data_IF_685097918214
#
_entry.id   IF_685097918214
#
_cell.length_a   1.000
_cell.length_b   1.000
_cell.length_c   1.000
_cell.angle_alpha   90.00
_cell.angle_beta   90.00
_cell.angle_gamma   90.00
#
_symmetry.space_group_name_H-M   'P 1'
#
loop_
_entity.id
_entity.type
_entity.pdbx_description
1 polymer ?
#
# COMPACT_ATOMS: atom_id res chain seq x y z
N UNK A 1 5.59 59.28 37.57
CA UNK A 1 5.35 59.22 35.18
C UNK A 1 6.85 58.24 35.11
N UNK A 2 7.71 57.94 35.64
CA UNK A 2 9.17 57.30 34.98
C UNK A 2 8.96 55.57 35.39
N UNK A 3 7.93 55.30 36.19
CA UNK A 3 7.29 54.12 35.73
C UNK A 3 6.93 53.56 35.10
N UNK A 4 6.22 54.25 34.35
CA UNK A 4 4.90 54.13 33.13
C UNK A 4 5.99 53.98 31.64
N UNK A 5 6.87 55.10 31.87
CA UNK A 5 7.68 55.27 30.82
C UNK A 5 8.63 54.09 30.29
N UNK A 6 9.17 53.35 31.38
CA UNK A 6 9.90 52.37 31.19
C UNK A 6 8.97 51.02 30.91
N UNK A 7 7.56 51.02 31.47
CA UNK A 7 6.55 49.81 30.32
C UNK A 7 6.50 50.11 29.18
N UNK A 8 6.16 50.99 28.84
CA UNK A 8 5.83 51.02 27.65
C UNK A 8 7.05 51.19 26.26
N UNK A 9 8.55 51.34 27.00
CA UNK A 9 9.76 51.02 26.02
C UNK A 9 9.85 49.53 25.68
N UNK A 10 9.49 48.81 27.18
CA UNK A 10 9.63 47.33 27.28
C UNK A 10 8.77 46.82 26.23
N UNK A 11 7.29 47.40 26.14
CA UNK A 11 6.37 46.73 25.39
C UNK A 11 6.57 47.20 23.70
N UNK A 12 6.75 48.45 23.45
CA UNK A 12 7.42 48.71 22.12
C UNK A 12 8.37 47.51 21.83
N UNK A 13 9.94 47.49 22.31
CA UNK A 13 11.26 46.74 21.66
C UNK A 13 10.26 45.10 21.68
N UNK A 14 9.70 44.91 22.32
CA UNK A 14 8.94 43.31 22.08
C UNK A 14 8.14 43.16 21.23
N UNK A 15 7.25 44.14 20.84
CA UNK A 15 6.49 44.00 19.49
C UNK A 15 7.65 44.30 18.41
N UNK A 16 9.19 45.19 18.53
CA UNK A 16 10.10 44.66 17.11
C UNK A 16 10.56 43.99 16.90
N UNK A 17 10.81 43.02 18.25
CA UNK A 17 11.73 41.69 18.29
C UNK A 17 10.41 40.82 17.11
N UNK A 18 9.11 40.63 17.76
CA UNK A 18 8.47 39.63 17.30
C UNK A 18 8.24 40.28 15.39
N UNK A 19 8.25 41.24 14.98
CA UNK A 19 8.83 41.41 13.69
C UNK A 19 9.76 40.97 12.87
N UNK A 20 11.15 40.54 13.46
CA UNK A 20 12.00 40.67 12.98
C UNK A 20 12.53 39.01 12.80
N UNK A 21 11.61 38.40 13.59
CA UNK A 21 11.27 36.72 12.97
C UNK A 21 10.38 35.97 12.09
N UNK A 22 9.45 36.96 11.69
CA UNK A 22 8.22 36.23 10.82
C UNK A 22 8.62 36.36 9.14
N UNK A 23 10.16 36.65 8.69
CA UNK A 23 9.97 36.49 6.83
C UNK A 23 11.21 35.83 6.81
N UNK A 24 10.74 34.53 7.23
CA UNK A 24 11.65 33.31 5.86
C UNK A 24 10.93 33.57 4.84
N UNK A 25 11.43 34.33 3.95
CA UNK A 25 10.98 34.33 2.61
C UNK A 25 11.13 33.40 2.42
N UNK A 26 10.74 31.82 1.81
CA UNK A 26 10.57 30.38 1.25
C UNK A 26 11.06 30.97 -0.18
N UNK A 27 12.18 31.42 -1.23
CA UNK A 27 12.50 31.67 -2.50
C UNK A 27 12.66 30.74 -2.90
N UNK A 28 11.57 30.18 -3.65
CA UNK A 28 11.41 28.92 -4.96
C UNK A 28 12.88 29.13 -5.59
N UNK A 29 13.69 28.09 -5.02
CA UNK A 29 15.08 27.74 -5.44
C UNK A 29 14.49 27.17 -7.10
N UNK A 30 14.84 27.92 -8.31
CA UNK A 30 14.61 28.12 -9.14
C UNK A 30 15.84 26.66 -9.56
N UNK A 31 16.67 26.39 -9.49
CA UNK A 31 17.44 25.53 -9.68
C UNK A 31 16.99 24.34 -8.73
N UNK A 32 16.09 23.96 -7.65
CA UNK A 32 16.34 22.77 -6.90
C UNK A 32 15.14 22.12 -7.74
N UNK A 33 15.65 20.88 -8.17
CA UNK A 33 15.12 19.61 -8.74
C UNK A 33 15.25 18.67 -7.74
N UNK A 34 13.69 18.42 -6.95
CA UNK A 34 13.79 17.41 -6.02
C UNK A 34 13.94 16.46 -6.25
N UNK A 35 15.12 15.68 -5.25
CA UNK A 35 15.35 13.82 -5.89
C UNK A 35 14.61 13.47 -6.20
N UNK A 36 14.71 12.20 -7.37
CA UNK A 36 13.54 11.67 -7.63
C UNK A 36 13.14 10.08 -6.32
N UNK A 37 11.84 10.24 -6.20
CA UNK A 37 11.17 9.29 -5.57
C UNK A 37 11.54 8.31 -5.37
N UNK A 38 12.24 7.81 -4.54
CA UNK A 38 12.43 6.72 -4.09
C UNK A 38 11.38 5.24 -4.77
N UNK A 39 12.20 4.21 -5.07
CA UNK A 39 11.72 3.30 -5.68
C UNK A 39 10.65 2.67 -4.80
N UNK A 40 9.36 2.09 -5.52
CA UNK A 40 8.38 1.24 -4.81
C UNK A 40 8.69 0.62 -3.53
N UNK A 41 9.45 -0.38 -3.49
CA UNK A 41 10.10 -1.45 -2.64
C UNK A 41 10.67 -0.68 -1.83
N UNK A 42 11.58 0.09 -2.09
CA UNK A 42 12.62 0.86 -1.32
C UNK A 42 11.86 1.84 -0.26
N UNK A 43 10.34 2.42 -0.88
CA UNK A 43 9.58 3.00 -0.02
C UNK A 43 8.82 2.46 1.11
N UNK A 44 8.30 1.03 0.59
CA UNK A 44 7.78 0.02 1.74
C UNK A 44 8.94 -0.13 2.34
N UNK A 45 10.21 -0.21 2.18
CA UNK A 45 11.32 -0.71 3.56
C UNK A 45 11.55 0.34 4.13
N UNK A 46 11.49 1.71 3.64
CA UNK A 46 11.75 2.73 4.66
C UNK A 46 10.62 3.61 5.64
N UNK A 47 9.17 3.06 5.34
CA UNK A 47 7.78 3.61 5.76
C UNK A 47 7.69 2.82 7.17
N UNK A 48 7.37 3.95 8.10
CA UNK A 48 7.25 3.74 9.16
C UNK A 48 6.13 2.04 10.19
N UNK A 49 6.62 1.81 10.58
CA UNK A 49 5.35 0.81 10.89
C UNK A 49 4.07 1.01 12.03
N UNK A 50 3.24 0.78 11.35
CA UNK A 50 1.87 0.97 13.10
C UNK A 50 1.95 -0.08 13.90
N UNK A 51 1.44 0.28 14.55
CA UNK A 51 0.93 -1.75 15.62
C UNK A 51 -0.15 -2.32 15.25
N UNK A 52 0.50 -3.45 14.57
CA UNK A 52 -0.58 -4.26 14.12
C UNK A 52 -1.86 -4.36 15.02
N UNK A 53 -1.90 -4.64 16.01
CA UNK A 53 -3.10 -5.03 16.77
C UNK A 53 -4.31 -4.47 16.56
N UNK A 54 -4.31 -2.83 15.72
CA UNK A 54 -5.20 -2.05 15.65
C UNK A 54 -5.84 -2.83 14.75
N UNK A 55 -5.46 -3.52 13.73
CA UNK A 55 -6.22 -3.95 12.50
C UNK A 55 -6.19 -5.39 12.26
N UNK A 56 -5.93 -6.31 13.27
CA UNK A 56 -6.14 -7.24 13.80
C UNK A 56 -7.97 -8.06 13.21
N UNK A 57 -8.17 -9.13 12.31
CA UNK A 57 -9.39 -9.60 11.86
C UNK A 57 -9.59 -10.55 12.06
N UNK A 58 -9.35 -11.63 12.82
CA UNK A 58 -9.61 -12.97 12.75
C UNK A 58 -7.91 -13.64 13.70
N UNK A 59 -7.70 -14.59 13.75
CA UNK A 59 -6.56 -15.47 13.72
C UNK A 59 -5.68 -15.49 13.05
N UNK A 60 -4.43 -14.82 12.97
CA UNK A 60 -3.73 -14.38 11.43
C UNK A 60 -4.29 -13.65 10.55
N UNK A 61 -5.00 -12.70 10.81
CA UNK A 61 -5.18 -11.87 9.81
C UNK A 61 -5.05 -10.30 10.12
N UNK A 62 -4.39 -9.51 9.17
CA UNK A 62 -4.41 -8.33 9.96
C UNK A 62 -5.70 -7.76 8.35
N UNK A 63 -6.26 -7.01 8.56
CA UNK A 63 -7.11 -6.15 7.64
C UNK A 63 -7.35 -4.77 7.87
N UNK A 64 -7.19 -3.53 6.82
CA UNK A 64 -7.56 -2.78 6.71
C UNK A 64 -8.59 -2.04 5.40
N UNK A 65 -8.95 -0.51 5.60
CA UNK A 65 -9.37 -0.44 4.22
C UNK A 65 -8.41 1.83 4.65
N UNK A 66 -8.63 2.06 3.58
CA UNK A 66 -8.10 3.13 3.04
C UNK A 66 -9.24 4.25 3.75
N UNK A 67 -8.89 5.62 3.85
CA UNK A 67 -9.46 6.93 4.40
C UNK A 67 -10.44 6.98 3.13
N UNK A 68 -10.19 7.03 1.87
CA UNK A 68 -11.15 7.19 1.08
C UNK A 68 -12.37 6.00 0.92
N UNK A 69 -12.05 5.41 1.14
CA UNK A 69 -13.07 3.92 1.21
C UNK A 69 -12.81 3.11 -0.22
N UNK A 70 -11.64 3.29 -0.77
CA UNK A 70 -11.32 2.86 -2.30
C UNK A 70 -10.58 1.37 -2.38
N UNK A 71 -9.78 1.01 -1.28
CA UNK A 71 -9.16 0.04 -1.06
C UNK A 71 -9.36 -0.63 0.20
N UNK A 72 -9.65 -1.84 0.43
CA UNK A 72 -9.18 -2.90 1.98
C UNK A 72 -8.68 -3.91 1.49
N UNK A 73 -7.53 -3.87 2.20
CA UNK A 73 -6.22 -4.97 1.84
C UNK A 73 -6.36 -5.98 2.74
N UNK A 74 -6.18 -7.06 2.69
CA UNK A 74 -5.60 -8.24 4.29
C UNK A 74 -4.22 -9.04 4.11
N UNK A 75 -3.25 -8.95 4.90
CA UNK A 75 -2.58 -9.51 5.24
C UNK A 75 -2.78 -10.94 5.93
N UNK A 76 -3.32 -12.08 4.87
CA UNK A 76 -3.81 -13.78 5.71
C UNK A 76 -3.44 -14.36 4.65
N UNK A 77 -3.34 -15.43 5.01
CA UNK A 77 -2.46 -16.98 4.23
C UNK A 77 -3.98 -17.06 3.02
N UNK A 78 -3.60 -18.10 2.31
CA UNK A 78 -3.91 -18.67 1.10
C UNK A 78 -3.77 -20.16 1.10
N UNK A 79 -4.90 -21.17 0.69
CA UNK A 79 -4.44 -22.33 0.81
C UNK A 79 -5.21 -22.92 -0.80
N UNK A 80 -4.09 -22.70 -2.14
CA UNK A 80 -4.24 -22.96 -3.37
C UNK A 80 -5.15 -21.41 -3.40
N UNK A 81 -5.84 -21.50 -4.16
CA UNK A 81 -6.98 -20.29 -4.58
C UNK A 81 -8.04 -19.81 -3.16
N UNK A 82 -7.55 -20.63 -2.30
CA UNK A 82 -8.60 -20.38 -1.05
C UNK A 82 -8.05 -19.43 -0.12
N UNK A 83 -8.29 -18.42 -0.08
CA UNK A 83 -7.84 -16.47 0.67
C UNK A 83 -8.53 -16.74 2.22
N UNK A 84 -7.93 -16.69 3.09
CA UNK A 84 -8.28 -16.43 4.39
C UNK A 84 -9.39 -15.23 4.65
N UNK A 85 -10.08 -14.85 4.37
CA UNK A 85 -10.29 -13.44 4.27
C UNK A 85 -11.66 -13.31 5.51
N UNK A 86 -10.92 -12.12 6.17
CA UNK A 86 -12.44 -11.75 7.13
C UNK A 86 -13.64 -11.49 6.51
N UNK A 87 -14.25 -10.44 5.60
CA UNK A 87 -15.14 -10.42 5.09
C UNK A 87 -15.77 -10.81 3.87
N UNK A 88 -15.16 -11.46 3.73
CA UNK A 88 -15.71 -12.84 2.29
C UNK A 88 -16.06 -14.16 3.10
N UNK A 89 -16.99 -14.58 2.40
CA UNK A 89 -17.40 -16.63 2.63
C UNK A 89 -16.71 -17.01 1.59
N UNK A 90 -15.63 -17.71 2.41
CA UNK A 90 -14.64 -18.46 1.56
C UNK A 90 -13.96 -19.64 2.51
N UNK A 91 -13.37 -21.02 1.58
CA UNK A 91 -13.40 -21.87 1.81
C UNK A 91 -12.03 -22.20 2.39
N UNK A 92 -11.27 -21.47 2.83
CA UNK A 92 -10.19 -21.74 3.74
C UNK A 92 -10.30 -22.56 4.89
N UNK A 93 -10.72 -22.53 5.28
CA UNK A 93 -11.16 -23.64 6.34
C UNK A 93 -11.67 -24.93 6.46
N UNK A 94 -11.74 -25.22 5.33
CA UNK A 94 -12.63 -26.53 4.63
C UNK A 94 -11.25 -27.49 4.93
N UNK A 95 -11.94 -28.74 5.70
CA UNK A 95 -10.96 -29.79 5.75
C UNK A 95 -10.54 -30.29 4.63
N UNK A 96 -11.29 -30.66 3.11
CA UNK A 96 -10.72 -30.93 2.03
C UNK A 96 -9.53 -29.92 1.71
N UNK A 97 -9.06 -29.00 1.84
CA UNK A 97 -8.11 -27.87 1.36
C UNK A 97 -6.98 -28.07 2.61
N UNK A 98 -7.07 -28.98 3.60
CA UNK A 98 -5.87 -29.09 4.62
C UNK A 98 -4.41 -29.83 4.24
N UNK A 99 -4.31 -30.57 2.89
CA UNK A 99 -3.68 -31.14 2.00
C UNK A 99 -2.49 -30.38 1.24
N UNK A 100 -3.43 -28.44 1.38
CA UNK A 100 -2.56 -27.52 0.77
C UNK A 100 -1.90 -27.10 1.41
N UNK A 101 -0.14 -26.62 0.75
CA UNK A 101 0.68 -25.46 1.40
C UNK A 101 -0.03 -24.04 1.80
N UNK A 102 -0.44 -23.82 3.26
CA UNK A 102 -0.46 -22.63 3.66
C UNK A 102 0.67 -21.56 3.20
N UNK A 103 0.44 -20.55 2.47
CA UNK A 103 1.27 -19.44 2.05
C UNK A 103 0.84 -18.08 2.49
N UNK A 104 1.58 -17.19 3.18
CA UNK A 104 1.11 -15.74 3.21
C UNK A 104 0.98 -15.30 2.32
N UNK A 105 0.16 -14.15 2.32
CA UNK A 105 -0.19 -13.43 0.96
C UNK A 105 -1.05 -12.00 1.58
N UNK A 106 -0.70 -11.23 0.62
CA UNK A 106 -1.51 -10.09 0.81
C UNK A 106 -2.62 -9.83 -0.27
N UNK A 107 -4.05 -9.77 0.12
CA UNK A 107 -5.15 -9.74 -1.03
C UNK A 107 -5.87 -8.33 -0.81
N UNK A 108 -5.78 -7.64 -1.54
CA UNK A 108 -6.61 -6.13 -1.95
C UNK A 108 -7.81 -6.00 -2.66
N UNK A 109 -8.60 -5.81 -2.08
CA UNK A 109 -10.40 -5.79 -2.97
C UNK A 109 -10.58 -3.77 -2.99
N UNK A 110 -10.88 -3.71 -4.63
CA UNK A 110 -11.32 -1.85 -4.90
C UNK A 110 -12.68 -1.82 -4.68
N UNK A 111 -12.83 -0.36 -4.95
CA UNK A 111 -14.55 -0.35 -4.94
C UNK A 111 -14.76 0.39 -6.34
N UNK A 112 -13.65 0.82 -7.12
CA UNK A 112 -13.50 1.52 -8.16
C UNK A 112 -12.02 0.82 -8.26
N UNK A 113 -11.83 0.66 -10.23
CA UNK A 113 -10.21 -0.06 -10.47
C UNK A 113 -10.17 0.33 -12.03
N UNK A 114 -9.12 0.21 -12.65
CA UNK A 114 -8.61 0.15 -14.03
C UNK A 114 -8.82 -1.02 -14.28
N UNK A 115 -9.28 -0.90 -15.82
CA UNK A 115 -8.74 -2.59 -16.34
C UNK A 115 -7.30 -3.17 -16.24
N UNK A 116 -7.33 -3.87 -16.41
CA UNK A 116 -6.36 -4.92 -16.20
C UNK A 116 -5.52 -4.63 -17.95
N UNK A 117 -4.62 -4.50 -17.86
CA UNK A 117 -3.95 -4.58 -19.19
C UNK A 117 -4.08 -6.13 -19.98
N UNK A 118 -3.72 -6.33 -21.30
CA UNK A 118 -3.84 -7.67 -21.81
C UNK A 118 -3.02 -8.29 -21.33
N UNK A 119 -1.70 -8.27 -21.11
CA UNK A 119 -0.46 -8.76 -21.22
C UNK A 119 -0.07 -9.34 -19.00
N UNK A 120 -1.36 -8.81 -18.49
CA UNK A 120 -1.44 -8.85 -17.25
C UNK A 120 -2.37 -10.19 -16.81
N UNK A 121 -3.35 -10.34 -17.70
CA UNK A 121 -4.83 -11.16 -17.23
C UNK A 121 -3.86 -12.68 -17.95
N UNK A 122 -4.35 -13.14 -16.71
CA UNK A 122 -3.43 -14.65 -16.70
C UNK A 122 -4.30 -15.66 -16.74
N UNK A 123 -5.62 -15.35 -16.22
CA UNK A 123 -7.11 -16.07 -16.41
C UNK A 123 -8.25 -15.30 -17.42
N UNK A 124 -8.39 -16.36 -18.38
CA UNK A 124 -9.54 -15.69 -18.99
C UNK A 124 -11.08 -16.59 -18.87
N UNK A 125 -11.11 -16.73 -17.34
CA UNK A 125 -12.79 -16.88 -16.53
C UNK A 125 -12.50 -18.63 -16.77
N UNK A 126 -11.94 -19.60 -17.04
CA UNK A 126 -11.68 -21.11 -17.94
C UNK A 126 -12.18 -20.89 -19.12
N UNK A 127 -11.57 -19.89 -20.19
CA UNK A 127 -12.25 -20.30 -21.60
C UNK A 127 -13.32 -19.25 -21.56
N UNK A 128 -14.26 -19.12 -21.16
CA UNK A 128 -15.44 -18.29 -21.13
C UNK A 128 -15.56 -16.90 -21.17
N UNK A 129 -14.55 -16.37 -20.83
CA UNK A 129 -14.92 -14.82 -20.56
C UNK A 129 -15.73 -14.40 -20.11
N UNK A 130 -16.47 -14.99 -19.47
CA UNK A 130 -17.85 -14.53 -19.03
C UNK A 130 -17.61 -14.00 -17.36
N UNK A 131 -16.63 -14.02 -17.19
CA UNK A 131 -16.21 -13.17 -15.70
C UNK A 131 -15.83 -12.02 -15.28
N UNK A 132 -15.71 -11.51 -14.33
CA UNK A 132 -15.38 -9.73 -14.00
C UNK A 132 -13.42 -10.02 -14.06
N UNK A 133 -12.56 -9.25 -14.60
CA UNK A 133 -11.64 -8.95 -14.38
C UNK A 133 -11.33 -7.77 -13.72
N UNK A 134 -10.24 -7.51 -12.86
CA UNK A 134 -10.07 -6.27 -12.13
C UNK A 134 -10.61 -6.36 -10.46
N UNK A 135 -10.49 -5.12 -10.07
CA UNK A 135 -10.81 -4.99 -8.62
C UNK A 135 -10.23 -5.91 -7.47
N UNK A 136 -9.26 -6.68 -7.78
CA UNK A 136 -8.33 -7.48 -6.29
C UNK A 136 -6.77 -7.27 -7.54
N UNK A 137 -5.87 -7.18 -6.24
CA UNK A 137 -4.66 -7.36 -6.17
C UNK A 137 -4.28 -8.68 -5.47
N UNK A 138 -3.59 -9.86 -5.61
CA UNK A 138 -3.04 -10.59 -4.99
C UNK A 138 -1.81 -10.67 -4.94
N UNK A 139 -0.55 -10.70 -3.74
CA UNK A 139 0.80 -10.84 -3.40
C UNK A 139 0.85 -12.07 -3.16
N UNK A 140 1.41 -12.80 -3.03
CA UNK A 140 2.32 -14.00 -2.96
C UNK A 140 3.64 -13.65 -2.47
N UNK A 141 4.26 -14.85 -1.61
CA UNK A 141 5.82 -14.58 -1.73
C UNK A 141 6.83 -14.02 -2.42
N UNK A 142 6.31 -14.52 -4.27
CA UNK A 142 7.04 -14.19 -4.70
C UNK A 142 6.35 -14.13 -6.33
N UNK A 143 5.24 -13.76 -6.53
CA UNK A 143 4.74 -13.65 -7.90
C UNK A 143 3.59 -12.55 -7.11
N UNK A 144 3.40 -11.31 -7.44
CA UNK A 144 2.04 -10.39 -8.39
C UNK A 144 0.65 -10.60 -9.10
N UNK A 145 -0.18 -10.58 -9.02
CA UNK A 145 -1.25 -10.61 -10.21
C UNK A 145 -2.27 -9.51 -9.65
N UNK A 146 -2.76 -8.85 -10.34
CA UNK A 146 -4.00 -8.14 -10.90
C UNK A 146 -5.13 -8.73 -11.85
N UNK A 147 -5.90 -8.90 -11.02
CA UNK A 147 -7.48 -9.11 -11.71
C UNK A 147 -7.72 -9.98 -12.42
N UNK A 148 -7.50 -11.09 -11.43
CA UNK A 148 -8.17 -12.12 -11.39
C UNK A 148 -9.50 -12.56 -11.86
N UNK A 149 -9.79 -13.69 -12.31
CA UNK A 149 -11.60 -14.08 -12.64
C UNK A 149 -12.28 -14.24 -11.42
N UNK A 150 -13.12 -13.36 -11.66
CA UNK A 150 -14.11 -13.74 -10.77
C UNK A 150 -15.32 -13.84 -10.92
N UNK A 151 -16.24 -14.59 -10.23
CA UNK A 151 -17.55 -14.45 -10.80
C UNK A 151 -18.37 -13.92 -9.49
N UNK A 152 -18.95 -12.48 -10.46
CA UNK A 152 -19.46 -11.35 -9.89
C UNK A 152 -18.88 -9.91 -9.48
N UNK A 153 -19.11 -9.26 -8.39
CA UNK A 153 -18.82 -8.46 -7.84
C UNK A 153 -17.87 -8.83 -6.57
N UNK A 154 -16.72 -7.96 -6.00
CA UNK A 154 -15.93 -7.89 -5.10
C UNK A 154 -16.77 -7.48 -3.89
N UNK A 155 -16.34 -8.01 -2.22
CA UNK A 155 -17.21 -7.37 -1.29
C UNK A 155 -17.10 -5.83 -1.26
N UNK A 156 -15.71 -4.80 -1.77
CA UNK A 156 -15.26 -4.11 -1.71
C UNK A 156 -16.51 -3.26 -2.80
N UNK A 157 -16.62 -3.32 -3.79
CA UNK A 157 -17.40 -3.04 -4.98
C UNK A 157 -18.71 -2.99 -4.47
N UNK A 158 -19.30 -4.04 -4.02
CA UNK A 158 -20.94 -4.26 -3.25
C UNK A 158 -20.66 -3.14 -1.81
N UNK A 159 -20.18 -2.64 -1.35
CA UNK A 159 -19.87 -1.92 -0.88
C UNK A 159 -19.71 -0.60 -1.14
N UNK A 160 -18.86 -0.39 -1.34
CA UNK A 160 -18.56 0.73 -2.03
C UNK A 160 -18.17 1.52 -3.87
N UNK A 161 -18.57 0.77 -4.18
CA UNK A 161 -18.67 1.15 -5.72
C UNK A 161 -19.53 1.98 -6.14
N UNK A 162 -19.75 2.17 -6.90
CA UNK A 162 -21.28 3.40 -7.79
C UNK A 162 -22.05 2.97 -7.07
N UNK A 163 -22.61 1.76 -7.13
CA UNK A 163 -23.76 1.23 -6.65
C UNK A 163 -24.02 0.70 -5.21
N UNK A 164 -22.45 0.80 -4.67
CA UNK A 164 -22.43 0.40 -3.23
C UNK A 164 -23.56 0.42 -2.39
N UNK A 165 -23.90 -0.39 -1.15
CA UNK A 165 -25.01 -0.03 -0.16
C UNK A 165 -24.12 0.60 0.78
N UNK A 166 -23.14 0.52 1.22
CA UNK A 166 -22.30 1.21 2.46
C UNK A 166 -22.96 0.31 3.79
N UNK A 167 -22.54 -0.80 3.71
CA UNK A 167 -23.19 -1.62 4.78
C UNK A 167 -22.24 -2.98 4.21
N UNK A 168 -22.44 -3.71 5.19
CA UNK A 168 -21.70 -5.20 5.47
C UNK A 168 -20.45 -5.28 6.68
N UNK A 169 -19.56 -6.56 6.02
CA UNK A 169 -18.36 -6.56 6.97
C UNK A 169 -17.26 -5.83 6.89
N UNK A 170 -17.25 -5.15 5.34
CA UNK A 170 -16.24 -4.15 5.19
C UNK A 170 -16.18 -2.52 5.55
N UNK A 171 -17.48 -2.75 6.39
CA UNK A 171 -17.48 -0.87 7.09
C UNK A 171 -17.25 -0.87 8.43
N UNK A 172 -16.43 -2.30 9.12
CA UNK A 172 -16.23 -2.75 10.27
C UNK A 172 -14.49 -2.58 9.83
N UNK A 173 -14.04 -2.27 9.22
CA UNK A 173 -12.25 -2.76 8.86
C UNK A 173 -12.12 -1.15 9.40
N UNK A 174 -10.76 -1.28 10.49
CA UNK A 174 -9.80 -0.52 10.76
C UNK A 174 -9.59 0.50 9.69
N UNK A 175 -9.24 1.91 9.86
CA UNK A 175 -8.89 2.92 8.41
C UNK A 175 -7.27 2.85 8.64
N UNK A 176 -6.58 2.59 7.47
CA UNK A 176 -4.86 2.65 7.58
C UNK A 176 -4.77 4.22 7.00
N UNK A 177 -4.77 5.14 7.73
CA UNK A 177 -4.30 6.35 7.45
C UNK A 177 -3.53 6.74 6.30
N UNK A 178 -3.41 7.83 5.60
CA UNK A 178 -2.45 7.44 4.49
C UNK A 178 -1.20 8.14 4.98
N UNK A 179 0.02 7.50 4.34
CA UNK A 179 1.63 7.66 4.72
C UNK A 179 1.93 6.47 6.38
N UNK A 180 1.04 5.32 6.41
CA UNK A 180 0.63 4.14 6.64
C UNK A 180 0.51 3.38 6.25
N UNK A 181 1.90 2.59 7.07
CA UNK A 181 2.57 1.31 6.83
C UNK A 181 2.09 -0.18 8.04
N UNK A 182 1.89 -1.18 7.64
CA UNK A 182 1.51 -2.34 8.02
C UNK A 182 2.53 -3.38 7.53
N UNK A 183 2.66 -4.75 8.56
CA UNK A 183 3.57 -5.63 8.19
C UNK A 183 2.88 -7.11 8.89
N UNK A 184 3.10 -8.25 8.03
CA UNK A 184 2.93 -9.37 8.72
C UNK A 184 3.94 -10.43 7.71
N UNK A 185 4.21 -11.22 8.23
CA UNK A 185 4.55 -12.50 7.25
C UNK A 185 5.64 -11.81 6.77
N UNK A 186 6.33 -11.01 6.65
CA UNK A 186 7.10 -10.84 5.56
C UNK A 186 6.79 -10.20 4.15
N UNK A 187 5.15 -9.74 4.76
CA UNK A 187 4.56 -9.08 3.55
C UNK A 187 4.32 -7.60 4.40
N UNK A 188 4.53 -6.42 3.23
CA UNK A 188 4.00 -5.17 3.93
C UNK A 188 3.52 -4.58 3.01
N UNK A 189 2.50 -3.72 3.78
CA UNK A 189 1.63 -2.86 2.90
C UNK A 189 1.43 -1.19 3.28
N UNK A 190 1.32 -0.27 2.72
CA UNK A 190 1.64 1.03 2.57
C UNK A 190 0.25 1.90 2.20
N UNK A 191 -0.15 2.39 3.06
CA UNK A 191 -1.74 3.40 2.13
C UNK A 191 -0.92 4.63 1.91
N UNK A 192 -0.80 4.95 0.80
CA UNK A 192 -0.14 6.64 0.20
C UNK A 192 -0.67 7.09 -1.44
N UNK A 193 -0.80 8.22 -1.87
CA UNK A 193 -1.16 8.67 -2.79
C UNK A 193 -2.15 8.49 -3.21
N UNK A 194 -3.16 8.09 -2.62
CA UNK A 194 -4.78 7.41 -2.63
C UNK A 194 -4.77 6.32 -3.62
N UNK A 195 -3.75 4.93 -2.86
CA UNK A 195 -4.34 3.80 -2.62
C UNK A 195 -2.99 3.19 -2.08
N UNK A 196 -2.85 1.79 -2.63
CA UNK A 196 -2.11 1.17 -1.32
C UNK A 196 -0.82 0.10 -1.99
N UNK A 197 0.34 0.37 -2.15
CA UNK A 197 1.16 -0.61 -2.20
C UNK A 197 1.30 -1.63 -1.10
N UNK A 198 1.76 -3.13 -1.76
CA UNK A 198 1.64 -4.25 -1.14
C UNK A 198 3.17 -4.97 -1.27
N UNK A 199 3.74 -5.68 -0.48
CA UNK A 199 5.29 -6.23 -1.22
C UNK A 199 5.70 -7.28 -0.49
N UNK A 200 6.39 -7.93 -0.92
CA UNK A 200 7.27 -8.73 -0.12
C UNK A 200 8.89 -7.95 -0.85
N UNK A 201 9.18 -6.92 0.08
CA UNK A 201 10.33 -6.13 -0.29
C UNK A 201 11.70 -7.35 0.11
N UNK A 202 12.00 -8.37 0.27
CA UNK A 202 12.90 -9.28 0.26
C UNK A 202 13.16 -10.33 -0.77
N UNK A 203 11.58 -10.54 -1.78
CA UNK A 203 11.53 -11.34 -2.39
C UNK A 203 11.25 -10.29 -4.00
N UNK A 204 11.56 -8.69 -3.70
CA UNK A 204 11.84 -7.45 -4.83
C UNK A 204 9.80 -8.05 -5.66
N UNK A 205 9.14 -8.28 -5.19
CA UNK A 205 7.90 -8.23 -6.12
C UNK A 205 6.94 -7.02 -5.08
N UNK A 206 6.24 -6.58 -5.61
CA UNK A 206 5.59 -5.11 -5.12
C UNK A 206 3.92 -4.84 -6.46
N UNK A 207 2.67 -5.27 -5.79
CA UNK A 207 1.74 -3.61 -6.54
C UNK A 207 1.81 -2.78 -6.03
N UNK A 208 1.49 -1.76 -6.71
CA UNK A 208 0.32 -0.46 -6.47
C UNK A 208 -0.71 -0.56 -6.83
N UNK A 209 -2.02 -0.24 -5.85
CA UNK A 209 -3.40 -0.34 -6.46
C UNK A 209 -4.01 0.84 -5.75
N UNK A 210 -4.28 1.63 -6.86
CA UNK A 210 -5.53 3.01 -6.57
C UNK A 210 -6.55 3.06 -7.66
N UNK A 211 -7.69 3.42 -7.27
CA UNK A 211 -8.78 3.61 -8.61
C UNK A 211 -8.63 3.81 -10.04
N UNK A 212 -8.27 4.20 -10.49
CA UNK A 212 -7.53 4.61 -12.02
C UNK A 212 -5.89 4.26 -12.12
N UNK A 213 -5.50 3.45 -11.48
CA UNK A 213 -4.22 3.04 -11.70
C UNK A 213 -4.13 1.76 -11.08
N UNK A 214 -3.33 0.64 -11.70
CA UNK A 214 -2.59 0.10 -11.04
C UNK A 214 -1.43 -0.19 -11.16
N UNK A 215 -0.17 -0.76 -10.61
CA UNK A 215 1.38 -1.72 -11.04
C UNK A 215 1.84 -2.92 -10.56
N UNK A 216 2.29 -3.46 -11.40
CA UNK A 216 2.74 -4.77 -11.09
C UNK A 216 4.77 -4.50 -11.02
N UNK A 217 5.67 -4.97 -9.57
CA UNK A 217 6.83 -4.55 -9.70
C UNK A 217 7.35 -5.66 -9.35
N UNK A 218 8.50 -5.86 -10.17
CA UNK A 218 9.65 -7.05 -10.36
C UNK A 218 10.45 -6.53 -10.08
N UNK A 219 11.51 -6.72 -8.76
CA UNK A 219 12.63 -6.07 -8.63
C UNK A 219 13.34 -7.27 -10.14
N UNK A 220 14.24 -6.54 -11.18
CA UNK A 220 15.38 -6.84 -12.09
C UNK A 220 16.22 -7.80 -11.26
N UNK A 221 16.46 -8.76 -11.46
CA UNK A 221 17.72 -9.88 -10.87
C UNK A 221 18.95 -8.84 -10.87
N UNK A 222 19.66 -8.58 -9.75
CA UNK A 222 20.46 -8.21 -9.51
C UNK A 222 21.73 -8.75 -10.66
N UNK A 223 22.25 -8.16 -11.58
CA UNK A 223 23.28 -8.13 -12.50
C UNK A 223 24.84 -8.56 -11.78
N UNK A 224 25.43 -9.66 -11.31
CA UNK A 224 26.85 -9.24 -11.10
C UNK A 224 27.49 -8.20 -10.98
N UNK A 225 28.18 -7.21 -10.83
CA UNK A 225 28.67 -6.08 -10.69
C UNK A 225 30.35 -7.20 -11.53
N UNK A 226 30.33 -6.44 -13.14
CA UNK A 226 31.59 -6.93 -13.48
C UNK A 226 32.70 -6.82 -12.33
N UNK A 227 33.37 -7.92 -11.92
CA UNK A 227 34.36 -8.01 -11.34
C UNK A 227 35.71 -6.88 -11.57
N UNK A 228 35.68 -6.17 -10.90
CA UNK A 228 36.97 -5.10 -10.97
C UNK A 228 38.21 -5.46 -11.60
N UNK A 229 38.43 -5.06 -12.53
CA UNK A 229 40.10 -5.93 -13.57
C UNK A 229 40.88 -5.59 -12.23
N UNK A 230 41.61 -6.82 -11.58
CA UNK A 230 42.71 -6.26 -10.79
C UNK A 230 43.73 -6.40 -11.77
N UNK A 231 44.64 -5.10 -10.98
CA UNK A 231 45.76 -4.32 -11.37
C UNK A 231 46.73 -5.35 -12.08
N UNK A 232 46.86 -5.43 -13.32
CA UNK A 232 47.99 -6.73 -14.28
C UNK A 232 49.45 -5.96 -13.68
N UNK A 233 49.96 -7.12 -12.78
CA UNK A 233 51.11 -7.26 -12.43
C UNK A 233 52.26 -7.00 -13.72
N UNK A 234 52.88 -6.17 -14.12
CA UNK A 234 54.43 -6.56 -14.73
C UNK A 234 54.97 -5.15 -14.39
N UNK A 235 56.47 -5.11 -14.09
CA UNK A 235 57.85 -6.20 -13.97
C UNK A 235 58.36 -6.04 -13.12
#
# INVERSE_FOLDING_TARGET
MEAMRRTVVGILAALFLLTATACSITTVDRGYVPPPPLAPLDQLEQAALVDPAGYSAGEGVLSFITEDHNVACSLTSARGEHLNLPYEANSFSDPANNKLATVPVAHCELAAYAKPSADDVKDDCAGTSLGYLGGTALLTPDTVRYGDCRSGVTQMEAAYGPKGSKSGPLTQLPVLADGQNIERNGLRCSAYNGGVACGNVSAGVAFFVARDRYELIFKAPERPSPASDAPSKTP
#
